data_IF_825387011557
#
_entry.id   IF_825387011557
#
_cell.length_a   1.000
_cell.length_b   1.000
_cell.length_c   1.000
_cell.angle_alpha   90.00
_cell.angle_beta   90.00
_cell.angle_gamma   90.00
#
_symmetry.space_group_name_H-M   'P 1'
#
loop_
_entity.id
_entity.type
_entity.pdbx_description
1 polymer ?
#
# COMPACT_ATOMS: atom_id res chain seq x y z
N UNK A 1 41.20 -52.06 13.81
CA UNK A 1 41.58 -50.84 14.07
C UNK A 1 41.01 -50.01 13.28
N UNK A 2 39.88 -50.00 12.26
CA UNK A 2 39.59 -49.40 11.44
C UNK A 2 37.87 -49.11 11.04
N UNK A 3 36.78 -49.25 11.86
CA UNK A 3 35.50 -49.19 12.31
C UNK A 3 35.74 -48.07 12.81
N UNK A 4 36.63 -47.62 13.71
CA UNK A 4 36.55 -46.70 14.90
C UNK A 4 36.67 -45.08 14.03
N UNK A 5 37.64 -45.24 13.47
CA UNK A 5 37.88 -43.70 12.53
C UNK A 5 37.13 -43.43 11.65
N UNK A 6 36.21 -44.20 11.17
CA UNK A 6 35.38 -43.88 10.14
C UNK A 6 34.18 -43.06 10.65
N UNK A 7 33.61 -43.83 12.29
CA UNK A 7 32.30 -42.87 12.61
C UNK A 7 32.94 -41.99 13.30
N UNK A 8 34.38 -41.45 13.69
CA UNK A 8 34.99 -40.43 13.89
C UNK A 8 34.81 -39.48 12.80
N UNK A 9 35.41 -39.84 11.57
CA UNK A 9 34.87 -38.47 10.31
C UNK A 9 34.11 -38.64 10.07
N UNK A 10 32.66 -39.48 10.32
CA UNK A 10 31.73 -38.60 10.07
C UNK A 10 30.90 -38.04 10.86
N UNK A 11 31.40 -37.84 12.04
CA UNK A 11 31.24 -36.72 13.28
C UNK A 11 31.52 -36.02 13.07
N UNK A 12 32.80 -35.85 12.62
CA UNK A 12 33.73 -34.41 12.20
C UNK A 12 33.12 -33.94 11.12
N UNK A 13 31.87 -34.46 10.03
CA UNK A 13 31.22 -34.05 8.62
C UNK A 13 30.14 -33.72 9.08
N UNK A 14 29.91 -34.31 10.11
CA UNK A 14 28.20 -33.35 10.64
C UNK A 14 28.46 -32.55 11.47
N UNK A 15 29.66 -32.22 12.41
CA UNK A 15 30.00 -31.09 12.87
C UNK A 15 30.34 -29.54 11.95
N UNK A 16 31.20 -29.92 10.73
CA UNK A 16 31.57 -29.37 9.77
C UNK A 16 30.41 -28.48 8.92
N UNK A 17 29.11 -29.61 8.80
CA UNK A 17 28.09 -29.65 7.97
C UNK A 17 27.11 -28.69 8.33
N UNK A 18 27.10 -29.40 9.77
CA UNK A 18 25.66 -29.07 10.59
C UNK A 18 25.95 -28.27 11.80
N UNK A 19 26.48 -27.01 11.66
CA UNK A 19 26.04 -25.55 12.57
C UNK A 19 26.75 -24.34 11.77
N UNK A 20 26.22 -24.10 10.72
CA UNK A 20 26.29 -22.17 10.78
C UNK A 20 25.43 -22.36 11.17
N UNK A 21 25.67 -21.64 12.06
CA UNK A 21 24.65 -20.81 12.80
C UNK A 21 24.55 -19.30 11.97
N UNK A 22 23.09 -20.24 11.72
CA UNK A 22 22.34 -18.60 10.59
C UNK A 22 22.48 -17.43 12.11
N UNK A 23 23.13 -16.46 11.69
CA UNK A 23 23.20 -15.49 12.33
C UNK A 23 22.04 -14.93 12.47
N UNK A 24 20.98 -15.33 13.26
CA UNK A 24 20.10 -14.04 13.78
C UNK A 24 20.12 -12.74 12.84
N UNK A 25 18.87 -12.77 11.88
CA UNK A 25 18.58 -11.45 10.82
C UNK A 25 18.35 -10.47 12.00
N UNK A 26 19.27 -9.86 12.11
CA UNK A 26 18.50 -8.00 12.85
C UNK A 26 17.50 -7.40 12.08
N UNK A 27 16.30 -7.05 12.62
CA UNK A 27 15.91 -6.60 11.80
C UNK A 27 15.81 -5.10 12.31
N UNK A 28 15.39 -4.17 11.16
CA UNK A 28 15.26 -2.76 11.72
C UNK A 28 14.45 -2.46 12.90
N UNK A 29 14.38 -1.90 14.02
CA UNK A 29 14.02 -1.42 14.85
C UNK A 29 14.43 -0.09 15.35
N UNK A 30 13.27 0.85 15.53
CA UNK A 30 13.31 2.31 16.24
C UNK A 30 14.09 3.16 15.20
N UNK A 31 14.32 2.75 13.47
CA UNK A 31 14.77 3.91 12.32
C UNK A 31 13.61 4.73 12.02
N UNK A 32 14.30 5.69 12.26
CA UNK A 32 13.82 7.11 12.18
C UNK A 32 13.83 7.49 10.50
N UNK A 33 12.28 7.55 9.72
CA UNK A 33 12.52 7.55 8.54
C UNK A 33 11.23 9.06 8.02
N UNK A 34 11.42 8.84 7.15
CA UNK A 34 10.17 9.85 5.83
C UNK A 34 9.04 8.66 5.36
N UNK A 35 9.64 7.86 5.11
CA UNK A 35 8.62 6.95 3.92
C UNK A 35 9.73 5.63 4.17
N UNK A 36 8.33 4.93 4.00
CA UNK A 36 8.55 3.64 4.00
C UNK A 36 7.66 3.12 3.08
N UNK A 37 7.94 1.51 2.17
CA UNK A 37 7.36 1.07 1.38
C UNK A 37 7.87 -0.60 1.52
N UNK A 38 6.87 -1.42 1.16
CA UNK A 38 7.32 -2.97 0.63
C UNK A 38 7.26 -2.86 -0.82
N UNK A 39 8.59 -3.25 -1.35
CA UNK A 39 8.56 -3.72 -3.06
C UNK A 39 8.87 -4.82 -2.96
N UNK A 40 8.04 -5.78 -3.43
CA UNK A 40 8.39 -7.19 -3.45
C UNK A 40 8.54 -7.55 -1.83
N UNK A 41 9.63 -8.52 -1.44
CA UNK A 41 10.35 -8.82 -0.27
C UNK A 41 11.43 -7.75 0.34
N UNK A 42 11.80 -6.55 -0.43
CA UNK A 42 12.52 -5.60 -0.21
C UNK A 42 12.22 -4.13 0.95
N UNK A 43 12.03 -4.01 1.82
CA UNK A 43 11.52 -2.63 2.44
C UNK A 43 12.99 -1.30 1.80
N UNK A 44 11.93 -0.66 0.85
CA UNK A 44 12.37 0.56 0.90
C UNK A 44 12.46 1.91 1.37
N UNK A 45 12.88 2.36 2.18
CA UNK A 45 13.08 3.89 2.86
C UNK A 45 13.62 4.89 3.23
N UNK A 46 13.05 5.67 3.16
CA UNK A 46 13.90 7.22 3.37
C UNK A 46 14.13 7.82 4.38
N UNK A 47 15.24 7.84 4.51
CA UNK A 47 15.60 8.70 6.05
C UNK A 47 16.69 10.27 6.05
N UNK A 48 17.18 10.90 7.07
CA UNK A 48 17.63 12.11 6.04
C UNK A 48 18.83 12.24 5.74
N UNK A 49 19.35 11.22 5.87
CA UNK A 49 20.66 10.27 5.16
C UNK A 49 20.63 9.46 3.79
N UNK A 50 19.23 9.60 3.63
CA UNK A 50 19.26 9.11 1.95
C UNK A 50 18.32 8.13 2.03
N UNK A 51 18.21 7.09 0.86
CA UNK A 51 17.52 6.54 0.56
C UNK A 51 17.89 4.72 0.72
N UNK A 52 17.52 3.80 0.83
CA UNK A 52 17.95 2.61 1.94
C UNK A 52 17.10 1.55 1.41
N UNK A 53 17.29 0.39 0.65
CA UNK A 53 16.53 -0.77 0.55
C UNK A 53 17.27 -2.12 1.75
N UNK A 54 16.61 -2.72 2.61
CA UNK A 54 16.71 -3.37 3.36
C UNK A 54 16.04 -5.22 2.72
N UNK A 55 16.85 -5.77 2.43
CA UNK A 55 16.43 -7.45 2.36
C UNK A 55 16.10 -7.96 3.73
N UNK A 56 15.25 -8.53 4.28
CA UNK A 56 14.33 -9.43 5.28
C UNK A 56 15.55 -11.04 4.97
N UNK A 57 15.76 -11.13 3.75
CA UNK A 57 16.39 -12.77 3.41
C UNK A 57 17.71 -12.66 4.32
N UNK A 58 18.36 -11.55 4.00
CA UNK A 58 19.71 -11.98 4.33
C UNK A 58 20.16 -10.61 5.13
N UNK A 59 19.51 -9.85 5.93
CA UNK A 59 19.86 -8.58 7.06
C UNK A 59 20.94 -7.57 6.54
N UNK A 60 20.48 -7.54 4.91
CA UNK A 60 21.45 -6.44 4.59
C UNK A 60 20.64 -5.20 4.20
N UNK A 61 21.09 -4.09 4.50
CA UNK A 61 20.97 -2.64 4.25
C UNK A 61 21.55 -1.99 2.89
N UNK A 62 21.48 -1.74 1.84
CA UNK A 62 22.24 -0.95 1.10
C UNK A 62 21.93 0.37 0.82
N UNK A 63 22.58 1.05 0.68
CA UNK A 63 22.26 2.43 0.01
C UNK A 63 21.83 2.74 -1.48
N UNK A 64 20.59 3.26 -1.90
CA UNK A 64 20.69 3.19 -2.90
C UNK A 64 20.63 4.91 -3.24
N UNK A 65 20.50 5.55 -2.58
CA UNK A 65 21.01 7.22 -2.50
C UNK A 65 21.74 7.75 -1.21
N UNK A 66 23.13 8.10 -1.70
CA UNK A 66 23.67 9.02 -0.64
C UNK A 66 23.38 10.61 -0.69
N UNK A 67 22.61 10.98 -0.37
CA UNK A 67 22.33 12.32 -0.42
C UNK A 67 22.01 12.72 1.32
N UNK A 68 22.36 13.95 1.26
CA UNK A 68 21.52 14.80 2.56
C UNK A 68 20.22 15.31 2.41
N UNK A 69 19.22 14.35 2.58
CA UNK A 69 18.09 14.62 2.03
C UNK A 69 17.48 15.94 2.90
N UNK A 70 17.96 15.88 4.42
CA UNK A 70 18.10 17.14 5.11
C UNK A 70 17.84 18.80 4.61
N UNK A 71 19.49 18.59 3.94
CA UNK A 71 19.42 19.74 3.09
C UNK A 71 18.66 19.68 1.99
N UNK A 72 17.58 19.16 1.66
CA UNK A 72 16.87 19.25 0.37
C UNK A 72 15.44 19.24 1.37
N UNK A 73 14.90 20.54 0.67
CA UNK A 73 13.22 20.75 1.33
C UNK A 73 12.28 19.52 1.06
N UNK A 74 12.73 18.28 1.43
CA UNK A 74 11.81 17.57 1.28
C UNK A 74 11.25 16.78 2.24
N UNK A 75 9.85 16.93 2.39
CA UNK A 75 8.63 16.61 3.08
C UNK A 75 8.21 15.21 2.65
N UNK A 76 8.21 14.94 1.82
CA UNK A 76 7.67 13.36 1.12
C UNK A 76 8.31 12.67 -0.20
N UNK A 77 8.49 11.69 -0.01
CA UNK A 77 9.22 11.14 -1.37
C UNK A 77 9.00 9.28 -1.42
N UNK A 78 8.91 8.88 -2.80
CA UNK A 78 8.44 8.21 -3.25
C UNK A 78 9.39 7.14 -3.86
N UNK A 79 9.64 6.01 -3.76
CA UNK A 79 10.94 5.21 -4.69
C UNK A 79 10.44 3.83 -5.13
N UNK A 80 10.71 3.55 -6.18
CA UNK A 80 10.05 2.40 -7.06
C UNK A 80 11.16 2.16 -8.18
N UNK A 81 11.93 0.69 -7.57
CA UNK A 81 12.73 -0.20 -7.81
C UNK A 81 12.33 -0.20 -9.82
N UNK A 82 12.93 -0.82 -10.82
CA UNK A 82 12.72 -1.63 -11.87
C UNK A 82 12.03 -2.88 -11.67
N UNK A 83 11.49 -3.40 -12.78
CA UNK A 83 11.53 -4.86 -11.86
C UNK A 83 12.45 -5.99 -12.47
N UNK A 84 13.56 -5.32 -13.06
CA UNK A 84 15.03 -5.96 -12.82
C UNK A 84 15.45 -5.64 -11.70
N UNK A 85 15.75 -4.31 -10.73
CA UNK A 85 16.55 -3.57 -9.53
C UNK A 85 17.01 -2.88 -10.75
N UNK A 86 17.85 -2.51 -11.53
CA UNK A 86 18.73 -1.73 -12.33
C UNK A 86 18.95 -0.78 -11.77
N UNK A 87 17.53 -0.33 -12.12
CA UNK A 87 17.44 1.11 -11.93
C UNK A 87 15.98 1.33 -10.66
N UNK A 88 16.19 3.13 -10.66
CA UNK A 88 15.23 3.44 -9.77
C UNK A 88 14.16 4.71 -9.99
N UNK A 89 12.78 5.13 -9.98
CA UNK A 89 11.95 6.16 -9.84
C UNK A 89 12.19 6.83 -8.50
N UNK A 90 12.65 8.04 -8.31
CA UNK A 90 12.49 8.36 -7.27
C UNK A 90 11.55 10.14 -7.41
N UNK A 91 10.45 10.20 -6.28
CA UNK A 91 9.47 11.23 -6.64
C UNK A 91 9.55 11.98 -5.60
N UNK A 92 10.05 13.41 -4.95
CA UNK A 92 10.76 13.77 -4.07
C UNK A 92 9.69 14.95 -4.07
N UNK A 93 8.84 15.51 -2.88
CA UNK A 93 7.82 16.53 -2.78
C UNK A 93 8.99 17.56 -1.68
N UNK A 94 8.79 18.63 -1.90
CA UNK A 94 8.94 19.63 -1.28
C UNK A 94 8.08 21.11 -1.36
N UNK A 95 8.20 22.22 -0.43
CA UNK A 95 7.39 22.76 0.02
C UNK A 95 6.10 23.74 -0.82
N UNK A 96 6.93 23.09 -1.88
CA UNK A 96 5.84 23.94 -3.39
C UNK A 96 5.79 23.30 -4.25
N UNK A 97 6.82 22.29 -4.39
CA UNK A 97 6.37 21.35 -5.96
C UNK A 97 6.95 19.75 -5.41
N UNK A 98 6.80 19.23 -6.46
CA UNK A 98 7.80 17.65 -6.63
C UNK A 98 8.53 17.69 -7.99
N UNK A 99 9.87 16.90 -7.83
CA UNK A 99 10.56 16.15 -8.74
C UNK A 99 10.37 14.78 -8.87
N UNK A 100 10.43 14.61 -10.56
CA UNK A 100 10.72 13.43 -10.85
C UNK A 100 11.95 12.84 -11.55
N UNK A 101 12.36 12.30 -11.05
CA UNK A 101 13.99 11.32 -11.32
C UNK A 101 14.13 10.09 -11.87
N UNK A 102 14.42 9.22 -12.29
CA UNK A 102 15.36 7.99 -12.98
C UNK A 102 16.86 7.97 -12.56
N UNK A 103 17.41 7.21 -11.67
CA UNK A 103 18.68 6.83 -11.19
C UNK A 103 18.91 5.71 -11.70
N UNK A 104 20.15 5.33 -11.82
CA UNK A 104 20.90 3.72 -11.61
C UNK A 104 21.14 3.29 -10.18
N UNK A 105 20.93 2.08 -9.98
CA UNK A 105 20.45 1.44 -8.86
C UNK A 105 21.74 1.14 -8.61
N UNK A 106 23.08 0.75 -9.08
CA UNK A 106 24.59 0.77 -8.26
C UNK A 106 25.53 2.27 -8.45
N UNK A 107 25.32 2.92 -9.02
CA UNK A 107 26.51 3.95 -8.78
C UNK A 107 25.12 4.96 -8.68
N UNK A 108 24.03 5.18 -7.95
CA UNK A 108 22.92 6.35 -8.08
C UNK A 108 23.23 7.65 -8.61
N UNK A 109 23.87 7.17 -10.19
CA UNK A 109 23.59 8.57 -11.28
C UNK A 109 22.02 8.94 -11.72
N UNK A 110 21.98 10.03 -11.93
CA UNK A 110 20.86 10.45 -12.89
C UNK A 110 20.70 10.09 -14.31
N UNK A 111 19.83 8.92 -14.31
CA UNK A 111 19.88 9.13 -15.93
C UNK A 111 18.82 9.75 -16.75
N UNK A 112 17.48 9.78 -16.22
CA UNK A 112 16.61 11.04 -16.84
C UNK A 112 16.31 11.75 -15.55
N UNK A 113 16.10 13.00 -15.82
CA UNK A 113 15.33 14.03 -15.07
C UNK A 113 14.00 14.66 -15.76
N UNK A 114 12.98 14.14 -15.55
CA UNK A 114 11.30 14.80 -16.05
C UNK A 114 11.48 16.07 -15.51
N UNK A 115 10.73 17.32 -16.68
CA UNK A 115 10.50 18.21 -16.60
C UNK A 115 8.74 18.42 -15.88
N UNK A 116 8.89 18.17 -14.81
CA UNK A 116 7.83 18.03 -14.23
C UNK A 116 6.70 19.33 -14.71
N UNK A 117 6.87 20.39 -14.81
CA UNK A 117 6.21 21.86 -15.29
C UNK A 117 5.54 21.46 -16.57
N UNK A 118 6.18 21.04 -17.57
CA UNK A 118 5.81 20.57 -18.53
C UNK A 118 4.18 19.80 -19.17
N UNK A 119 4.54 18.77 -17.84
CA UNK A 119 3.13 17.87 -17.83
C UNK A 119 1.97 18.60 -17.54
N UNK A 120 2.25 19.78 -17.02
CA UNK A 120 0.80 20.57 -16.23
C UNK A 120 0.97 22.02 -16.81
N UNK A 121 1.46 22.41 -18.28
CA UNK A 121 1.19 22.95 -18.80
C UNK A 121 0.01 22.96 -19.16
N UNK A 122 -0.52 24.49 -18.99
CA UNK A 122 -2.18 24.66 -20.32
C UNK A 122 -3.44 23.91 -19.63
N UNK A 123 -2.87 23.27 -18.16
CA UNK A 123 -4.31 22.99 -17.31
C UNK A 123 -4.50 23.75 -16.55
N UNK A 124 -4.51 25.15 -16.63
CA UNK A 124 -5.43 26.53 -15.83
C UNK A 124 -4.79 26.34 -14.67
N UNK A 125 -5.93 27.74 -13.55
CA UNK A 125 -4.96 27.96 -12.07
C UNK A 125 -4.52 26.95 -11.26
N UNK A 126 -5.53 25.78 -11.22
CA UNK A 126 -5.15 24.47 -10.33
C UNK A 126 -4.41 23.55 -11.14
N UNK A 127 -2.86 23.15 -10.82
CA UNK A 127 -2.18 22.92 -11.39
C UNK A 127 -1.69 21.53 -9.95
N UNK A 128 -1.88 20.32 -10.07
CA UNK A 128 -1.70 19.29 -9.14
C UNK A 128 -0.04 18.90 -9.65
N UNK A 129 0.50 18.44 -8.58
CA UNK A 129 1.82 17.82 -8.41
C UNK A 129 1.98 16.06 -9.22
N UNK A 130 3.07 16.21 -9.87
CA UNK A 130 3.14 14.42 -9.95
C UNK A 130 2.53 13.52 -8.97
N UNK A 131 1.33 12.85 -8.93
CA UNK A 131 0.87 11.81 -8.16
C UNK A 131 1.49 10.56 -7.73
N UNK A 132 1.71 10.33 -9.29
CA UNK A 132 2.14 8.57 -9.87
C UNK A 132 3.12 8.84 -10.83
N UNK A 133 4.46 8.09 -10.12
CA UNK A 133 5.02 7.84 -11.17
C UNK A 133 5.70 6.44 -10.98
N UNK A 134 5.33 5.39 -11.70
CA UNK A 134 5.99 3.66 -11.73
C UNK A 134 6.50 3.18 -13.28
N UNK A 135 6.87 1.92 -13.20
CA UNK A 135 7.48 1.05 -14.09
C UNK A 135 6.87 0.37 -15.03
N UNK A 136 6.60 0.53 -16.24
CA UNK A 136 5.31 -0.14 -17.37
C UNK A 136 6.28 -1.75 -17.64
N UNK A 137 7.97 -1.36 -17.56
CA UNK A 137 9.04 -2.19 -18.03
C UNK A 137 10.10 -1.77 -17.29
N UNK A 138 11.64 -2.02 -17.70
CA UNK A 138 12.47 -1.85 -17.86
C UNK A 138 12.87 -0.94 -18.32
N UNK A 139 12.64 -0.40 -19.67
CA UNK A 139 12.75 0.87 -20.37
C UNK A 139 11.40 1.50 -20.45
N UNK A 140 10.02 1.69 -19.82
CA UNK A 140 9.18 2.74 -19.99
C UNK A 140 8.41 3.05 -18.14
N UNK A 141 8.32 4.31 -18.32
CA UNK A 141 7.69 4.42 -16.99
C UNK A 141 6.38 5.02 -17.88
N UNK A 142 5.56 4.95 -16.71
CA UNK A 142 4.06 5.99 -16.68
C UNK A 142 4.45 7.38 -15.90
N UNK A 143 3.68 8.24 -15.90
CA UNK A 143 3.38 9.18 -14.89
C UNK A 143 2.43 9.88 -14.99
N UNK A 144 1.21 10.28 -14.01
CA UNK A 144 0.25 11.07 -13.67
C UNK A 144 0.55 12.44 -13.05
N UNK A 145 -0.04 13.07 -13.78
CA UNK A 145 -0.46 14.76 -13.00
C UNK A 145 -1.80 14.83 -12.57
N UNK A 146 -2.95 13.22 -11.74
CA UNK A 146 -4.21 13.69 -11.83
C UNK A 146 -4.63 13.99 -13.28
N UNK A 147 -4.55 15.46 -13.54
CA UNK A 147 -4.76 15.96 -15.01
C UNK A 147 -4.60 15.26 -15.96
N UNK A 148 -3.60 14.22 -16.63
CA UNK A 148 -2.44 13.91 -17.76
C UNK A 148 -2.02 12.56 -17.24
N UNK A 149 -1.98 11.46 -17.92
CA UNK A 149 -1.16 9.79 -17.80
C UNK A 149 -0.17 10.09 -19.09
N UNK A 150 0.90 10.07 -18.50
CA UNK A 150 1.87 9.69 -19.42
C UNK A 150 2.84 8.07 -20.13
N UNK A 151 3.17 8.20 -21.10
CA UNK A 151 4.21 6.90 -21.34
C UNK A 151 5.55 7.31 -21.52
N UNK A 152 6.68 6.76 -21.25
CA UNK A 152 7.53 7.69 -21.44
C UNK A 152 9.06 6.61 -21.49
N UNK A 153 9.38 6.73 -22.93
CA UNK A 153 10.55 6.01 -23.13
C UNK A 153 11.86 6.45 -22.11
N UNK A 154 12.69 6.12 -21.34
CA UNK A 154 13.51 6.23 -20.60
C UNK A 154 14.91 6.84 -21.27
N UNK A 155 15.27 5.46 -22.13
CA UNK A 155 16.07 5.43 -23.30
C UNK A 155 16.29 6.66 -24.43
N UNK A 156 15.40 7.06 -25.04
CA UNK A 156 14.60 7.73 -26.35
C UNK A 156 14.28 9.01 -25.70
N UNK A 157 13.53 9.15 -24.23
CA UNK A 157 12.89 10.16 -24.37
C UNK A 157 11.80 10.77 -25.10
N UNK A 158 11.14 9.34 -25.51
CA UNK A 158 9.86 9.33 -26.43
C UNK A 158 8.63 9.42 -25.53
N UNK A 159 7.66 10.24 -25.92
CA UNK A 159 6.90 10.49 -24.52
C UNK A 159 5.55 10.15 -25.15
N UNK A 160 4.40 9.65 -24.77
CA UNK A 160 2.91 9.56 -25.65
C UNK A 160 2.25 10.00 -23.90
N UNK A 161 1.60 11.29 -24.53
CA UNK A 161 -0.11 11.04 -23.78
C UNK A 161 -1.22 9.74 -23.82
N UNK A 162 -1.09 9.45 -22.80
CA UNK A 162 -2.66 7.73 -22.90
C UNK A 162 -3.80 9.12 -22.64
N UNK A 163 -4.05 10.17 -21.72
CA UNK A 163 -5.78 10.29 -21.50
C UNK A 163 -5.76 11.39 -22.62
N UNK A 164 -6.91 11.38 -23.00
CA UNK A 164 -7.48 13.31 -23.56
C UNK A 164 -7.18 14.16 -23.40
N UNK A 165 -7.08 15.31 -23.65
CA UNK A 165 -6.91 16.77 -23.15
C UNK A 165 -7.70 17.41 -22.45
N UNK A 166 -7.07 17.76 -21.12
CA UNK A 166 -7.78 18.47 -20.29
C UNK A 166 -8.23 19.93 -20.29
N UNK A 167 -7.90 20.44 -20.67
CA UNK A 167 -7.39 22.16 -20.86
C UNK A 167 -8.38 22.60 -21.31
N UNK A 168 -9.54 22.16 -22.11
CA UNK A 168 -10.41 23.03 -22.08
C UNK A 168 -11.88 22.97 -21.13
N UNK A 169 -11.90 21.99 -20.33
CA UNK A 169 -12.74 22.28 -19.23
C UNK A 169 -11.98 22.78 -18.10
N UNK A 170 -10.87 22.01 -17.88
CA UNK A 170 -9.63 22.34 -16.62
C UNK A 170 -9.78 24.42 -16.44
N UNK A 171 -9.51 24.92 -17.61
CA UNK A 171 -9.38 26.33 -17.46
C UNK A 171 -10.76 26.82 -17.61
N UNK A 172 -11.65 26.70 -17.68
CA UNK A 172 -12.84 27.15 -17.57
C UNK A 172 -13.79 26.83 -15.82
N UNK A 173 -13.15 26.25 -15.25
CA UNK A 173 -13.60 26.04 -13.82
C UNK A 173 -12.30 26.64 -12.25
N UNK A 174 -13.31 26.76 -11.69
CA UNK A 174 -12.50 27.73 -10.37
C UNK A 174 -11.49 26.92 -9.49
N UNK A 175 -10.15 27.23 -9.65
CA UNK A 175 -9.44 26.74 -9.44
C UNK A 175 -9.22 26.20 -8.17
N UNK A 176 -9.76 26.93 -7.23
CA UNK A 176 -10.09 26.18 -5.53
C UNK A 176 -11.30 25.53 -4.97
N UNK A 177 -12.41 25.52 -6.05
CA UNK A 177 -13.28 24.81 -5.55
C UNK A 177 -14.42 23.80 -6.49
N UNK A 178 -13.67 23.79 -7.85
CA UNK A 178 -14.22 23.00 -8.71
C UNK A 178 -13.12 22.28 -9.33
N UNK A 179 -11.99 22.55 -10.19
CA UNK A 179 -10.24 21.67 -10.43
C UNK A 179 -9.70 20.83 -9.35
N UNK A 180 -9.92 20.74 -8.09
CA UNK A 180 -9.81 20.15 -6.97
C UNK A 180 -10.11 18.69 -6.93
N UNK A 181 -11.29 18.81 -7.48
CA UNK A 181 -12.29 17.73 -7.62
C UNK A 181 -12.41 16.75 -9.22
N UNK A 182 -11.53 17.52 -10.22
CA UNK A 182 -11.35 16.97 -11.17
C UNK A 182 -10.30 15.58 -11.20
N UNK A 183 -10.34 14.90 -12.41
CA UNK A 183 -9.36 13.98 -12.34
C UNK A 183 -9.77 13.31 -13.61
N UNK A 184 -8.40 13.13 -14.61
CA UNK A 184 -8.48 12.19 -15.87
C UNK A 184 -7.67 11.15 -15.65
N UNK A 185 -6.86 10.85 -14.41
CA UNK A 185 -5.93 9.84 -14.21
C UNK A 185 -5.56 9.74 -12.89
N UNK A 186 -6.54 9.10 -11.93
CA UNK A 186 -5.95 8.84 -10.50
C UNK A 186 -5.77 7.51 -9.63
N UNK A 187 -4.99 6.96 -9.38
CA UNK A 187 -5.05 5.51 -8.97
C UNK A 187 -4.77 4.33 -10.17
N UNK A 188 -3.99 5.15 -10.66
CA UNK A 188 -3.61 4.46 -12.20
C UNK A 188 -2.72 3.15 -12.06
N UNK A 189 -3.42 1.75 -12.51
CA UNK A 189 -3.12 0.39 -12.16
C UNK A 189 -2.42 -0.24 -13.41
N UNK A 190 -1.67 -0.63 -13.56
CA UNK A 190 -0.67 -2.00 -14.70
C UNK A 190 -1.36 -3.23 -14.27
N UNK A 191 -2.23 -3.01 -15.59
CA UNK A 191 -2.38 -5.16 -15.79
C UNK A 191 -2.08 -5.32 -17.02
N UNK A 192 -0.98 -5.94 -17.15
CA UNK A 192 -0.83 -6.48 -18.78
C UNK A 192 0.09 -5.84 -19.12
N UNK A 193 -1.03 -4.94 -20.38
CA UNK A 193 -0.21 -3.99 -21.27
C UNK A 193 -0.62 -2.49 -21.08
N UNK A 194 -1.15 -2.81 -20.44
CA UNK A 194 -2.94 -1.91 -20.11
C UNK A 194 -2.18 -0.62 -18.86
N UNK A 195 -2.62 0.70 -18.73
CA UNK A 195 -3.19 1.29 -17.61
C UNK A 195 -4.26 1.20 -17.81
N UNK A 196 -5.17 1.05 -15.87
CA UNK A 196 -6.35 1.41 -16.06
C UNK A 196 -6.88 2.36 -15.14
N UNK A 197 -7.36 3.45 -14.80
CA UNK A 197 -7.63 4.39 -13.68
C UNK A 197 -8.85 5.04 -13.47
N UNK A 198 -8.98 5.59 -12.55
CA UNK A 198 -9.88 6.11 -11.99
C UNK A 198 -9.98 7.67 -12.75
N UNK A 199 -11.51 8.16 -13.43
CA UNK A 199 -11.50 9.67 -13.67
C UNK A 199 -12.98 10.26 -13.71
N UNK A 200 -12.77 11.36 -13.16
CA UNK A 200 -14.02 12.18 -12.84
C UNK A 200 -13.52 13.84 -13.56
N UNK A 201 -14.46 13.76 -14.33
CA UNK A 201 -14.18 14.77 -15.90
C UNK A 201 -15.46 15.74 -15.78
N UNK A 202 -16.31 15.52 -15.06
CA UNK A 202 -17.68 16.65 -15.33
C UNK A 202 -17.51 16.91 -13.82
N UNK A 203 -17.67 18.28 -13.66
CA UNK A 203 -17.59 19.08 -12.70
C UNK A 203 -19.17 19.59 -12.42
N UNK A 204 -19.28 19.73 -11.26
CA UNK A 204 -20.70 19.87 -10.29
C UNK A 204 -21.42 18.90 -10.58
N UNK A 205 -20.51 17.33 -10.91
CA UNK A 205 -22.02 16.28 -11.12
C UNK A 205 -21.60 15.41 -9.73
N UNK A 206 -22.67 15.07 -9.15
CA UNK A 206 -22.24 14.39 -7.86
C UNK A 206 -21.76 12.73 -8.52
N UNK A 207 -21.46 11.76 -7.45
CA UNK A 207 -21.48 10.60 -7.89
C UNK A 207 -19.55 10.19 -8.00
N UNK A 208 -19.39 9.17 -8.05
CA UNK A 208 -18.07 8.11 -8.50
C UNK A 208 -16.96 8.12 -9.34
N UNK A 209 -17.44 9.26 -10.60
CA UNK A 209 -16.64 9.32 -11.89
C UNK A 209 -16.99 8.25 -12.98
N UNK A 210 -15.96 7.58 -13.44
CA UNK A 210 -15.51 6.65 -14.05
C UNK A 210 -14.64 5.75 -14.41
N UNK A 211 -14.46 4.35 -14.89
CA UNK A 211 -12.96 3.96 -15.05
C UNK A 211 -12.71 3.91 -16.50
N UNK A 212 -11.18 4.40 -16.85
CA UNK A 212 -10.72 4.22 -18.25
C UNK A 212 -9.33 2.86 -18.06
N UNK A 213 -9.31 2.87 -19.51
CA UNK A 213 -7.87 1.78 -19.41
C UNK A 213 -7.26 2.48 -21.09
N UNK A 214 -6.08 2.64 -21.17
CA UNK A 214 -5.53 2.97 -22.04
C UNK A 214 -3.83 2.74 -22.03
N UNK A 215 -3.22 3.12 -23.27
CA UNK A 215 -1.95 2.70 -23.91
C UNK A 215 -1.45 3.69 -24.61
N UNK A 216 -0.13 3.47 -25.20
CA UNK A 216 0.17 4.11 -26.11
C UNK A 216 -0.49 4.47 -27.45
N UNK A 217 -1.44 3.77 -28.11
CA UNK A 217 -2.64 4.27 -28.96
C UNK A 217 -3.67 5.17 -28.36
N UNK A 218 -4.12 5.77 -26.92
CA UNK A 218 -4.88 6.30 -26.43
C UNK A 218 -5.87 5.48 -25.18
N UNK A 219 -7.14 5.83 -24.84
CA UNK A 219 -7.64 5.78 -23.95
C UNK A 219 -9.12 5.21 -24.28
N UNK A 220 -9.85 4.63 -23.75
CA UNK A 220 -11.15 4.07 -23.64
C UNK A 220 -12.10 3.99 -22.03
N UNK A 221 -12.89 4.53 -22.64
CA UNK A 221 -14.02 4.66 -21.11
C UNK A 221 -14.15 2.78 -20.89
N UNK A 222 -14.65 2.55 -19.60
CA UNK A 222 -14.49 0.64 -19.62
C UNK A 222 -15.84 0.60 -18.84
N UNK A 223 -15.95 1.64 -17.05
CA UNK A 223 -16.68 1.28 -16.51
C UNK A 223 -17.10 2.86 -15.86
N UNK A 224 -18.64 3.01 -16.46
CA UNK A 224 -19.28 4.34 -15.55
C UNK A 224 -20.09 4.02 -14.42
N UNK A 225 -19.80 5.56 -13.51
CA UNK A 225 -20.37 5.57 -11.77
C UNK A 225 -19.30 4.42 -11.47
N UNK A 226 -17.92 4.19 -11.67
CA UNK A 226 -17.00 3.37 -11.12
C UNK A 226 -15.68 3.74 -10.72
N UNK A 227 -15.39 3.09 -9.18
CA UNK A 227 -13.81 3.44 -8.94
C UNK A 227 -12.87 2.28 -9.04
N UNK A 228 -12.14 2.84 -9.04
CA UNK A 228 -11.35 1.15 -9.41
C UNK A 228 -10.33 1.50 -7.82
N UNK A 229 -10.11 0.10 -7.01
CA UNK A 229 -9.79 0.39 -5.87
C UNK A 229 -8.19 -0.28 -6.02
N UNK A 230 -8.10 -1.69 -6.50
CA UNK A 230 -7.01 -2.08 -6.41
C UNK A 230 -6.77 -3.65 -7.72
N UNK A 231 -5.71 -3.66 -7.79
CA UNK A 231 -5.47 -4.62 -9.11
C UNK A 231 -5.25 -6.07 -8.17
N UNK A 232 -5.99 -6.67 -8.39
CA UNK A 232 -6.16 -8.05 -8.28
C UNK A 232 -4.48 -9.00 -8.96
N UNK A 233 -4.97 -9.20 -10.22
CA UNK A 233 -3.70 -9.88 -10.90
C UNK A 233 -3.36 -8.55 -12.46
N UNK A 234 -2.75 -9.18 -13.25
CA UNK A 234 -2.67 -8.76 -14.59
C UNK A 234 -4.34 -8.80 -15.52
N UNK A 235 -5.14 -9.68 -15.26
CA UNK A 235 -6.77 -10.01 -15.64
C UNK A 235 -7.71 -9.46 -14.73
N UNK A 236 -7.99 -9.24 -13.49
CA UNK A 236 -8.99 -8.87 -12.67
C UNK A 236 -8.22 -7.57 -11.77
N UNK A 237 -9.60 -6.98 -11.42
CA UNK A 237 -9.56 -5.60 -10.41
C UNK A 237 -10.87 -5.47 -9.74
N UNK A 238 -11.11 -4.87 -8.33
CA UNK A 238 -11.49 -4.57 -7.51
C UNK A 238 -11.87 -3.32 -7.75
N UNK A 239 -13.44 -2.86 -7.72
CA UNK A 239 -14.07 -1.23 -7.78
C UNK A 239 -15.16 -1.24 -7.48
N UNK A 240 -15.41 -0.17 -6.92
CA UNK A 240 -16.98 0.55 -5.97
C UNK A 240 -17.62 0.62 -7.75
N UNK A 241 -18.72 0.56 -7.25
CA UNK A 241 -20.26 1.18 -8.15
C UNK A 241 -20.89 1.74 -7.63
N UNK A 242 -21.34 2.60 -8.14
CA UNK A 242 -22.80 3.36 -7.46
C UNK A 242 -23.94 2.73 -8.78
N UNK A 243 -24.53 1.41 -7.69
CA UNK A 243 -25.78 1.49 -8.42
C UNK A 243 -27.05 1.69 -8.45
N UNK A 244 -26.81 2.71 -7.54
CA UNK A 244 -28.41 3.52 -7.52
C UNK A 244 -27.77 4.89 -6.70
N UNK A 245 -28.52 5.82 -6.84
CA UNK A 245 -28.01 7.26 -5.80
C UNK A 245 -27.71 6.89 -4.16
N UNK A 246 -26.16 6.87 -3.74
CA UNK A 246 -26.03 7.10 -2.69
C UNK A 246 -25.68 5.67 -2.19
N UNK A 247 -26.04 4.43 -2.90
CA UNK A 247 -25.64 3.15 -2.92
C UNK A 247 -24.31 2.64 -3.85
N UNK A 248 -23.46 2.47 -3.34
CA UNK A 248 -22.11 1.97 -3.49
C UNK A 248 -21.64 0.56 -2.64
N UNK A 249 -21.62 -0.28 -4.09
CA UNK A 249 -21.28 -1.77 -4.08
C UNK A 249 -20.05 -2.26 -4.52
N UNK A 250 -18.84 -3.08 -3.71
CA UNK A 250 -18.14 -3.61 -4.44
C UNK A 250 -18.17 -4.48 -5.48
N UNK A 251 -17.22 -4.95 -6.40
CA UNK A 251 -17.27 -5.69 -7.22
C UNK A 251 -15.62 -6.28 -7.87
N UNK A 252 -15.85 -7.71 -8.08
CA UNK A 252 -14.81 -7.71 -8.76
C UNK A 252 -14.89 -7.97 -10.40
N UNK A 253 -14.26 -7.28 -11.25
CA UNK A 253 -14.48 -7.11 -12.96
C UNK A 253 -13.10 -8.05 -13.30
N UNK A 254 -13.42 -9.18 -13.95
CA UNK A 254 -12.48 -10.09 -15.10
C UNK A 254 -12.65 -9.46 -16.53
N UNK A 255 -11.67 -8.77 -16.61
CA UNK A 255 -10.47 -8.26 -17.93
C UNK A 255 -10.68 -8.96 -19.28
N UNK A 256 -10.81 -9.96 -18.91
CA UNK A 256 -10.67 -11.51 -20.14
C UNK A 256 -12.34 -11.60 -20.71
N UNK A 257 -13.22 -11.58 -19.92
CA UNK A 257 -14.59 -12.00 -20.44
C UNK A 257 -15.79 -10.66 -20.19
N UNK A 258 -14.94 -9.51 -19.47
CA UNK A 258 -15.71 -8.30 -19.09
C UNK A 258 -17.13 -8.22 -18.22
N UNK A 259 -17.07 -9.50 -17.32
CA UNK A 259 -17.72 -9.67 -16.80
C UNK A 259 -17.67 -9.11 -15.21
N UNK A 260 -18.58 -8.70 -14.64
CA UNK A 260 -18.42 -8.45 -12.74
C UNK A 260 -18.78 -9.70 -12.16
N UNK A 261 -18.35 -9.55 -10.67
CA UNK A 261 -19.01 -10.51 -9.49
C UNK A 261 -19.14 -9.93 -8.21
N UNK A 262 -20.14 -9.77 -8.03
CA UNK A 262 -20.79 -8.62 -6.12
C UNK A 262 -19.76 -9.73 -5.26
N UNK A 263 -18.62 -8.70 -4.77
CA UNK A 263 -18.13 -9.40 -3.42
C UNK A 263 -18.73 -8.95 -2.64
N UNK A 264 -19.36 -7.90 -2.18
CA UNK A 264 -20.26 -6.83 -1.05
C UNK A 264 -20.92 -6.19 -1.34
N UNK A 265 -21.83 -6.23 -0.57
CA UNK A 265 -23.20 -4.97 -0.80
C UNK A 265 -23.40 -4.16 0.29
N UNK A 266 -22.39 -4.88 1.04
CA UNK A 266 -22.15 -4.03 2.59
C UNK A 266 -21.13 -2.89 2.45
N UNK A 267 -21.30 -1.68 3.38
CA UNK A 267 -20.33 -1.06 3.24
C UNK A 267 -18.94 -1.26 3.84
N UNK A 268 -18.27 -1.23 3.40
CA UNK A 268 -16.46 -1.48 4.02
C UNK A 268 -16.50 -0.84 5.18
N UNK A 269 -15.54 -1.23 6.08
CA UNK A 269 -15.19 -0.38 6.89
C UNK A 269 -13.55 0.92 6.23
N UNK A 270 -13.55 1.53 6.99
CA UNK A 270 -12.38 2.27 6.53
C UNK A 270 -11.08 1.41 5.99
N UNK A 271 -10.35 2.19 5.16
CA UNK A 271 -9.05 1.64 4.51
C UNK A 271 -9.60 0.69 3.60
N UNK A 272 -10.71 -0.10 3.51
CA UNK A 272 -11.53 -0.80 2.59
C UNK A 272 -11.27 -1.75 2.03
N UNK A 273 -10.63 -2.30 1.00
CA UNK A 273 -10.20 -3.94 0.76
C UNK A 273 -8.80 -4.04 0.52
N UNK A 274 -8.21 -5.40 0.93
CA UNK A 274 -6.57 -5.40 0.82
C UNK A 274 -6.32 -6.83 0.70
N UNK A 275 -5.66 -6.81 0.02
CA UNK A 275 -4.77 -8.09 -0.99
C UNK A 275 -4.14 -9.09 -0.05
N UNK A 276 -4.05 -10.14 0.68
CA UNK A 276 -3.58 -10.82 1.14
C UNK A 276 -2.28 -11.46 0.14
N UNK A 277 -1.22 -12.05 1.06
CA UNK A 277 -0.05 -12.42 0.32
C UNK A 277 0.08 -13.83 -0.21
N UNK A 278 -1.49 -14.80 0.02
CA UNK A 278 -1.83 -15.71 -1.11
C UNK A 278 -3.32 -15.58 -2.04
N UNK A 279 -3.58 -14.20 -2.32
CA UNK A 279 -3.89 -13.38 -3.23
C UNK A 279 -5.17 -13.59 -2.89
N UNK A 280 -6.12 -13.80 -1.59
CA UNK A 280 -7.49 -13.24 -1.46
C UNK A 280 -7.63 -12.27 -1.35
N UNK A 281 -8.82 -11.75 -0.77
CA UNK A 281 -9.30 -10.33 -0.36
C UNK A 281 -9.71 -9.95 0.51
N UNK A 282 -9.65 -9.41 1.60
CA UNK A 282 -9.81 -8.89 2.78
C UNK A 282 -10.36 -7.70 3.18
N UNK A 283 -11.30 -7.89 4.03
CA UNK A 283 -11.85 -6.10 4.32
C UNK A 283 -12.78 -6.35 5.52
N UNK A 284 -12.92 -5.28 6.20
CA UNK A 284 -13.91 -5.62 7.60
C UNK A 284 -15.22 -4.74 6.86
N UNK A 285 -16.20 -5.26 7.68
CA UNK A 285 -17.67 -4.61 7.58
C UNK A 285 -18.38 -4.51 9.50
N UNK A 286 -19.19 -3.20 9.33
CA UNK A 286 -20.24 -3.20 10.57
C UNK A 286 -20.16 -1.90 10.88
N UNK A 287 -20.74 -1.53 11.88
CA UNK A 287 -21.21 0.16 12.29
C UNK A 287 -19.61 0.56 13.21
N UNK A 288 -18.58 2.03 12.69
CA UNK A 288 -17.94 2.30 13.07
C UNK A 288 -18.07 2.38 14.47
N UNK A 289 -19.13 2.85 15.01
CA UNK A 289 -19.32 3.11 16.64
C UNK A 289 -20.26 2.48 17.15
N UNK A 290 -19.81 1.11 18.31
CA UNK A 290 -20.74 0.14 19.24
C UNK A 290 -20.92 -0.71 18.11
N UNK A 291 -20.28 -1.77 18.13
CA UNK A 291 -21.03 -2.70 17.83
C UNK A 291 -19.70 -4.37 16.98
N UNK A 292 -20.43 -4.97 16.93
CA UNK A 292 -19.61 -6.37 16.18
C UNK A 292 -18.57 -6.02 15.00
N UNK A 293 -17.19 -5.74 14.81
CA UNK A 293 -16.74 -6.16 13.67
C UNK A 293 -16.56 -7.52 13.05
N UNK A 294 -17.12 -7.36 11.89
CA UNK A 294 -16.86 -8.64 10.89
C UNK A 294 -15.46 -8.22 10.17
N UNK A 295 -14.76 -9.36 9.70
CA UNK A 295 -13.51 -9.63 8.94
C UNK A 295 -14.18 -10.62 7.86
N UNK A 296 -13.84 -10.42 6.41
CA UNK A 296 -14.21 -11.25 5.48
C UNK A 296 -13.08 -11.56 4.89
N UNK A 297 -12.66 -12.71 4.29
CA UNK A 297 -11.93 -12.93 3.66
C UNK A 297 -12.61 -13.90 2.08
N UNK A 298 -12.65 -13.62 1.01
CA UNK A 298 -13.32 -13.72 -0.43
C UNK A 298 -12.09 -14.18 -0.80
N UNK A 299 -12.38 -15.20 -1.91
CA UNK A 299 -11.16 -15.71 -2.79
C UNK A 299 -11.69 -15.51 -4.23
N UNK A 300 -10.86 -14.68 -4.64
CA UNK A 300 -11.23 -14.11 -6.24
C UNK A 300 -11.33 -15.12 -7.68
N UNK A 301 -10.98 -16.56 -6.76
CA UNK A 301 -10.52 -17.51 -8.01
C UNK A 301 -12.30 -18.45 -8.07
N UNK A 302 -12.70 -18.66 -6.49
CA UNK A 302 -13.79 -19.68 -6.36
C UNK A 302 -14.94 -18.87 -6.12
N UNK A 303 -14.67 -17.24 -6.31
CA UNK A 303 -15.41 -16.39 -5.90
C UNK A 303 -16.58 -16.61 -4.32
N UNK A 304 -15.67 -17.34 -3.44
CA UNK A 304 -16.55 -17.83 -2.05
C UNK A 304 -16.04 -16.55 -1.34
N UNK A 305 -16.88 -16.62 0.05
CA UNK A 305 -16.60 -15.05 1.01
C UNK A 305 -16.74 -16.30 2.33
N UNK A 306 -15.66 -16.44 3.27
CA UNK A 306 -15.78 -16.19 4.42
C UNK A 306 -16.20 -15.30 5.50
N UNK A 307 -16.50 -15.27 6.62
CA UNK A 307 -16.83 -14.16 7.39
C UNK A 307 -16.89 -14.87 8.62
N UNK A 308 -15.90 -13.96 9.72
CA UNK A 308 -15.48 -14.09 11.38
C UNK A 308 -16.22 -12.83 11.97
N UNK A 309 -16.88 -12.99 13.33
CA UNK A 309 -16.88 -11.92 13.84
C UNK A 309 -15.51 -11.73 15.11
N UNK A 310 -15.19 -10.84 14.31
CA UNK A 310 -13.51 -10.19 14.93
C UNK A 310 -13.26 -9.45 16.32
N UNK A 311 -14.28 -9.00 16.71
CA UNK A 311 -14.14 -8.20 17.43
C UNK A 311 -15.53 -7.86 18.11
N UNK A 312 -15.84 -8.56 19.33
CA UNK A 312 -17.10 -7.95 19.93
C UNK A 312 -16.69 -7.89 21.66
N UNK A 313 -16.65 -5.99 21.65
CA UNK A 313 -16.28 -5.73 22.64
C UNK A 313 -17.15 -5.79 23.47
N UNK A 314 -18.31 -6.71 24.15
CA UNK A 314 -18.67 -7.34 25.58
C UNK A 314 -18.10 -8.49 25.59
N UNK A 315 -17.75 -9.63 24.19
CA UNK A 315 -17.27 -10.29 25.01
C UNK A 315 -15.44 -10.51 24.89
N UNK A 316 -14.96 -9.52 23.71
CA UNK A 316 -13.75 -9.34 24.56
C UNK A 316 -13.05 -8.53 25.22
N UNK A 317 -13.43 -7.38 25.85
CA UNK A 317 -13.30 -6.53 26.68
C UNK A 317 -14.63 -6.65 27.45
N UNK A 318 -14.69 -6.81 28.91
CA UNK A 318 -15.67 -7.08 29.85
C UNK A 318 -16.27 -5.02 30.52
N UNK A 319 -15.08 -4.15 30.65
CA UNK A 319 -15.47 -3.12 31.52
C UNK A 319 -16.56 -2.66 30.86
N UNK A 320 -17.78 -2.37 31.78
CA UNK A 320 -18.39 -1.51 32.05
C UNK A 320 -18.43 -0.07 31.19
N UNK A 321 -17.02 1.03 31.12
CA UNK A 321 -16.86 1.81 31.46
C UNK A 321 -16.29 2.07 29.77
N UNK A 322 -16.63 1.30 29.24
CA UNK A 322 -16.21 1.36 27.39
C UNK A 322 -17.13 1.82 26.64
N UNK A 323 -18.06 2.94 26.93
CA UNK A 323 -19.14 3.75 26.09
C UNK A 323 -18.64 4.55 25.14
N UNK A 324 -18.56 3.93 24.08
CA UNK A 324 -18.32 4.08 22.57
C UNK A 324 -17.03 3.95 22.27
N UNK A 325 -16.93 2.49 21.90
CA UNK A 325 -15.97 1.76 21.23
C UNK A 325 -15.97 2.17 19.80
N UNK A 326 -15.05 2.70 18.97
CA UNK A 326 -15.14 3.29 17.45
C UNK A 326 -13.54 2.40 16.61
N UNK A 327 -14.43 1.65 15.50
CA UNK A 327 -13.45 1.19 14.57
C UNK A 327 -12.26 2.21 14.33
N UNK A 328 -10.75 1.85 14.53
CA UNK A 328 -10.15 3.19 14.14
C UNK A 328 -9.21 2.27 12.60
N UNK A 329 -8.92 1.66 12.00
CA UNK A 329 -8.13 1.42 10.95
C UNK A 329 -7.96 -0.08 10.49
N UNK A 330 -8.63 -0.48 9.70
CA UNK A 330 -7.76 -1.84 8.86
C UNK A 330 -6.80 -1.86 8.42
N UNK A 331 -5.92 -2.42 8.67
CA UNK A 331 -4.07 -2.49 8.37
C UNK A 331 -4.14 -3.67 7.48
N UNK A 332 -4.87 -4.44 6.89
CA UNK A 332 -5.27 -5.53 6.22
C UNK A 332 -5.11 -6.67 6.78
N UNK A 333 -4.17 -8.13 5.84
CA UNK A 333 -4.33 -9.30 6.62
C UNK A 333 -3.29 -9.95 5.84
N UNK A 334 -2.39 -10.94 6.77
CA UNK A 334 -1.74 -12.44 6.16
C UNK A 334 -2.41 -13.55 6.23
N UNK A 335 -1.68 -14.48 5.64
CA UNK A 335 -2.00 -15.74 5.41
C UNK A 335 -1.11 -16.45 5.30
N UNK A 336 -1.17 -17.22 6.17
CA UNK A 336 0.11 -18.34 6.91
C UNK A 336 -0.48 -19.51 7.69
N UNK A 337 0.16 -21.34 6.99
CA UNK A 337 -0.40 -22.25 7.64
C UNK A 337 -2.04 -22.23 7.70
N UNK A 338 -2.38 -21.94 6.76
CA UNK A 338 -3.88 -21.82 6.36
C UNK A 338 -4.97 -21.22 7.23
N UNK A 339 -3.92 -19.99 8.35
CA UNK A 339 -5.01 -19.03 9.09
C UNK A 339 -4.59 -17.86 8.15
N UNK A 340 -5.71 -17.28 8.24
CA UNK A 340 -5.62 -15.83 8.04
C UNK A 340 -5.70 -15.09 9.15
N UNK A 341 -4.73 -13.65 9.74
CA UNK A 341 -4.72 -13.04 10.80
C UNK A 341 -5.08 -11.59 10.10
N UNK A 342 -6.26 -11.34 11.11
CA UNK A 342 -6.48 -9.60 10.76
C UNK A 342 -5.39 -8.65 11.57
N UNK A 343 -5.06 -7.41 10.83
CA UNK A 343 -4.51 -6.54 11.64
C UNK A 343 -5.18 -5.07 11.84
N UNK A 344 -5.81 -4.74 12.85
CA UNK A 344 -6.59 -3.74 12.54
C UNK A 344 -6.69 -2.84 13.86
N UNK A 345 -6.98 -1.81 13.78
CA UNK A 345 -6.98 -0.62 15.43
C UNK A 345 -8.15 -0.72 16.10
N UNK A 346 -8.50 -0.36 17.35
CA UNK A 346 -9.82 -0.02 18.10
C UNK A 346 -9.73 1.45 18.55
N UNK A 347 -10.47 2.05 18.96
CA UNK A 347 -10.46 3.46 19.57
C UNK A 347 -11.41 3.68 21.25
N UNK A 348 -10.95 3.80 22.25
CA UNK A 348 -11.74 3.40 23.39
C UNK A 348 -12.19 4.33 24.36
N UNK A 349 -12.79 5.06 24.49
CA UNK A 349 -13.24 6.27 25.71
C UNK A 349 -12.83 5.68 26.93
N UNK A 350 -12.12 5.97 27.48
CA UNK A 350 -11.66 5.49 28.83
C UNK A 350 -11.98 6.79 29.70
N UNK A 351 -13.25 6.68 30.60
CA UNK A 351 -13.79 7.33 31.56
C UNK A 351 -12.95 7.47 32.81
N UNK A 352 -11.93 6.70 33.30
CA UNK A 352 -11.28 6.49 34.17
C UNK A 352 -9.98 7.77 33.99
N UNK A 353 -9.51 7.69 32.92
CA UNK A 353 -8.45 8.42 32.84
C UNK A 353 -9.21 9.43 31.80
N UNK A 354 -9.71 9.78 31.33
CA UNK A 354 -10.60 11.05 30.71
C UNK A 354 -10.48 10.93 29.27
N UNK A 355 -9.68 10.11 28.50
CA UNK A 355 -8.99 10.09 26.85
C UNK A 355 -9.18 8.91 26.68
N UNK A 356 -8.81 8.63 25.37
CA UNK A 356 -9.31 7.75 24.37
C UNK A 356 -8.37 7.04 24.50
N UNK A 357 -8.28 5.39 24.34
CA UNK A 357 -7.24 4.75 24.51
C UNK A 357 -7.31 3.97 23.28
N UNK A 358 -5.88 4.05 22.27
CA UNK A 358 -6.01 2.90 21.26
C UNK A 358 -4.98 1.99 21.32
N UNK A 359 -6.25 0.47 20.64
CA UNK A 359 -5.38 -0.59 20.83
C UNK A 359 -5.43 -1.33 19.38
N UNK A 360 -4.07 -1.13 19.22
CA UNK A 360 -3.51 -2.32 18.19
C UNK A 360 -3.35 -3.68 17.96
N UNK A 361 -4.54 -4.65 16.93
CA UNK A 361 -5.03 -6.07 17.21
C UNK A 361 -4.98 -6.54 16.63
N UNK A 362 -4.19 -7.76 16.36
CA UNK A 362 -4.20 -8.92 15.83
C UNK A 362 -5.26 -10.06 16.24
N UNK A 363 -5.77 -10.93 15.09
CA UNK A 363 -7.17 -11.63 15.33
C UNK A 363 -7.08 -12.60 14.39
N UNK A 364 -6.83 -14.30 15.03
CA UNK A 364 -6.84 -15.34 14.44
C UNK A 364 -8.20 -15.32 13.58
N UNK A 365 -8.12 -16.25 12.67
CA UNK A 365 -9.25 -16.66 12.33
C UNK A 365 -8.94 -18.35 12.47
N UNK A 366 -8.02 -18.86 12.72
CA UNK A 366 -7.99 -20.41 13.12
C UNK A 366 -8.27 -20.61 14.56
N UNK A 367 -7.77 -19.95 15.71
CA UNK A 367 -7.83 -19.73 16.85
C UNK A 367 -9.04 -19.58 17.67
N UNK A 368 -9.62 -18.31 16.44
CA UNK A 368 -10.85 -17.12 17.11
C UNK A 368 -9.76 -16.31 18.50
N UNK A 369 -8.70 -16.38 18.04
CA UNK A 369 -7.97 -15.28 19.71
C UNK A 369 -7.58 -14.04 18.88
N UNK A 370 -8.06 -13.02 19.87
CA UNK A 370 -7.71 -11.13 19.53
C UNK A 370 -6.85 -11.50 20.63
N UNK A 371 -5.30 -10.57 20.20
CA UNK A 371 -4.19 -10.34 20.88
C UNK A 371 -4.02 -8.41 20.74
N UNK A 372 -3.27 -7.83 21.24
CA UNK A 372 -2.83 -6.53 21.32
C UNK A 372 -1.44 -6.62 20.42
N UNK A 373 -1.14 -5.91 19.53
CA UNK A 373 -0.12 -6.46 18.85
C UNK A 373 1.25 -6.09 19.93
N UNK A 374 0.80 -4.56 19.99
CA UNK A 374 2.32 -4.54 21.27
C UNK A 374 1.68 -3.70 21.85
N UNK A 375 2.41 -2.61 23.02
CA UNK A 375 1.82 -1.46 23.80
C UNK A 375 3.06 -0.72 23.26
N UNK A 376 2.10 0.25 22.28
CA UNK A 376 2.73 1.49 21.96
C UNK A 376 2.38 2.86 22.26
N UNK A 377 2.38 2.96 23.67
CA UNK A 377 2.09 4.23 24.77
C UNK A 377 1.13 5.25 24.16
N UNK A 378 1.97 6.23 24.42
CA UNK A 378 1.35 7.30 23.65
C UNK A 378 1.52 7.99 22.10
N UNK A 379 2.05 7.08 21.33
CA UNK A 379 2.00 7.41 20.05
C UNK A 379 0.46 7.86 19.14
N UNK A 380 0.43 8.71 18.46
CA UNK A 380 -0.78 9.18 18.02
C UNK A 380 -0.94 8.19 16.72
N UNK A 381 -0.51 7.80 16.27
CA UNK A 381 -0.59 6.78 15.17
C UNK A 381 -0.10 5.75 14.77
N UNK A 382 -0.18 4.21 14.62
CA UNK A 382 0.11 3.23 14.25
C UNK A 382 -0.19 2.87 13.07
N UNK A 383 1.31 2.45 11.80
CA UNK A 383 0.32 1.99 10.84
C UNK A 383 1.13 0.95 10.63
N UNK A 384 0.53 -0.46 10.33
CA UNK A 384 1.33 -1.92 9.78
C UNK A 384 0.79 -2.32 8.30
N UNK A 385 2.10 -2.32 7.57
CA UNK A 385 2.13 -2.68 6.67
C UNK A 385 2.94 -4.21 6.48
N UNK A 386 2.00 -4.93 5.78
CA UNK A 386 2.45 -6.28 5.55
C UNK A 386 2.96 -6.75 4.36
N UNK A 387 4.12 -7.25 4.51
CA UNK A 387 5.23 -7.63 3.14
C UNK A 387 4.51 -8.62 1.82
N UNK A 388 4.55 -8.79 0.61
CA UNK A 388 3.87 -9.55 -0.24
C UNK A 388 4.28 -10.66 0.14
N UNK A 389 5.26 -11.18 0.66
CA UNK A 389 5.03 -13.18 1.44
C UNK A 389 4.04 -12.66 2.48
N UNK A 390 3.64 -11.92 3.07
CA UNK A 390 3.54 -12.01 4.56
C UNK A 390 4.17 -12.53 6.04
N UNK A 391 5.38 -12.45 5.34
CA UNK A 391 6.48 -13.16 6.33
C UNK A 391 6.86 -12.02 7.74
N UNK A 392 6.33 -10.75 6.66
CA UNK A 392 7.19 -9.28 7.80
C UNK A 392 6.53 -8.46 7.99
N UNK A 393 6.12 -7.68 9.10
CA UNK A 393 5.58 -5.98 9.15
C UNK A 393 6.12 -5.05 9.40
N UNK A 394 5.93 -4.22 8.57
CA UNK A 394 6.56 -2.72 9.07
C UNK A 394 5.40 -2.21 9.96
N UNK A 395 5.97 -1.61 11.07
CA UNK A 395 5.15 -0.60 12.61
C UNK A 395 5.88 0.70 11.88
N UNK A 396 5.02 1.55 11.52
CA UNK A 396 5.36 3.23 11.63
C UNK A 396 4.81 3.73 12.80
N UNK A 397 5.08 4.50 13.48
CA UNK A 397 4.99 4.63 14.94
C UNK A 397 5.13 6.75 14.80
N UNK A 398 4.13 7.17 14.70
CA UNK A 398 3.80 8.69 14.35
C UNK A 398 3.34 9.13 15.79
N UNK A 399 4.21 10.30 16.23
CA UNK A 399 4.01 11.05 17.28
C UNK A 399 2.97 12.09 17.24
N UNK A 400 3.15 12.62 16.04
CA UNK A 400 2.21 13.96 16.12
C UNK A 400 1.46 13.93 14.68
N UNK A 401 0.19 14.24 14.67
CA UNK A 401 -0.42 14.98 13.18
C UNK A 401 0.60 15.81 12.69
N UNK A 402 0.91 15.26 11.56
CA UNK A 402 1.58 16.24 10.35
C UNK A 402 2.87 16.34 10.88
N UNK A 403 3.62 14.92 11.66
CA UNK A 403 4.96 14.77 11.72
C UNK A 403 5.53 14.52 10.41
N UNK A 404 6.88 15.14 9.30
CA UNK A 404 7.31 14.70 8.54
C UNK A 404 7.95 13.83 8.86
N UNK A 405 8.35 13.53 9.67
CA UNK A 405 9.28 11.92 10.15
C UNK A 405 8.26 10.85 11.18
N UNK A 406 8.76 9.65 11.19
CA UNK A 406 8.13 8.62 12.28
C UNK A 406 9.19 7.48 12.46
N UNK A 407 9.35 7.23 13.53
CA UNK A 407 10.02 5.78 13.78
C UNK A 407 9.05 4.20 13.48
N UNK A 408 9.98 3.55 13.17
CA UNK A 408 9.38 2.15 12.18
C UNK A 408 10.11 0.96 12.54
N UNK A 409 9.82 -0.16 12.93
CA UNK A 409 10.10 -1.21 13.15
C UNK A 409 9.92 -2.13 11.99
N UNK A 410 10.54 -3.50 12.17
CA UNK A 410 10.28 -4.60 11.69
C UNK A 410 9.88 -6.03 12.07
N UNK A 411 8.55 -6.44 12.09
CA UNK A 411 8.46 -7.48 12.97
C UNK A 411 8.04 -8.63 11.47
N UNK A 412 8.33 -10.05 12.58
CA UNK A 412 7.89 -11.43 11.92
C UNK A 412 6.31 -11.96 12.52
N UNK A 413 5.79 -12.00 11.52
CA UNK A 413 4.98 -12.32 11.57
C UNK A 413 4.56 -13.49 12.19
N UNK A 414 5.76 -14.32 12.44
CA UNK A 414 5.74 -15.75 12.99
C UNK A 414 5.64 -15.83 14.65
N UNK A 415 6.22 -14.10 14.99
CA UNK A 415 5.97 -13.68 16.27
C UNK A 415 4.99 -13.75 16.62
N UNK A 416 4.18 -12.96 15.59
CA UNK A 416 2.52 -12.71 16.03
C UNK A 416 1.69 -13.83 16.23
N UNK A 417 1.91 -14.95 15.14
CA UNK A 417 1.36 -16.25 15.03
C UNK A 417 1.57 -17.07 16.23
N UNK A 418 2.90 -17.08 17.13
CA UNK A 418 3.03 -17.79 18.48
C UNK A 418 2.44 -17.40 19.42
N UNK A 419 1.96 -16.18 19.69
CA UNK A 419 1.18 -15.23 20.49
C UNK A 419 -0.54 -15.58 20.54
N UNK A 420 -1.06 -16.13 19.14
CA UNK A 420 -1.94 -16.31 18.36
C UNK A 420 -2.85 -17.91 18.63
N UNK A 421 -1.33 -19.06 19.13
CA UNK A 421 -2.16 -20.25 19.33
C UNK A 421 -2.48 -20.08 20.78
#
# INVERSE_FOLDING_TARGET
MKKSSCVLLCLILIFFIGCGHKREIELPKDVRAISTKWQDDHLLYATSNGIFTYSPADGKTENLMSDDISKKDINWLDCNLSPDKSKYIVITMGHYDNTVEIRDSETDQSILQLNVDKYREGVGGYSPPVGQAEWLDNDNIFLSTEFRLFIINIKTGDEVQVTEECSPITTKVSQNTEAPYLSWAFNVKKMGDRLYYYSKRKPKTPGVGSIYYGDKTGEHELLRNAWLLLAVDDRRFVYLKETKPDVTETFLYDISTGSSSLITAERCLEEGIFRTNKGKLVFMTGDVTGGIYQGVVYNPDTRQSQVFDIYNGERDFPDEDIDKRQFGHFMGAFEQDEECVFLFSVENYSKSQGKYIKDYLAYSTKSNKLIEVDDYGDTWLVNMNISPSGEYIIVTKHNQPGDDDFLFDVLKSDNLLMRLQ
#
